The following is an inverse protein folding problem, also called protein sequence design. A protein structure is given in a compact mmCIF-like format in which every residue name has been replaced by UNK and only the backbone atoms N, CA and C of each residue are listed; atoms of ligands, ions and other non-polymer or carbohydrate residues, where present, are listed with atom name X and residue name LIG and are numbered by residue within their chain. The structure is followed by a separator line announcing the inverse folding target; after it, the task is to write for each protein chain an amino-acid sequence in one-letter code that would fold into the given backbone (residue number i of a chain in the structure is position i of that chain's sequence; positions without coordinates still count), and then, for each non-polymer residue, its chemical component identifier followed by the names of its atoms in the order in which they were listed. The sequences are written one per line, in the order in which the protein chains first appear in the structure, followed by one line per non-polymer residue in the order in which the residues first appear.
data_IF_628557071235
#
_entry.id   IF_628557071235
#
_cell.length_a   1.000
_cell.length_b   1.000
_cell.length_c   1.000
_cell.angle_alpha   90.00
_cell.angle_beta   90.00
_cell.angle_gamma   90.00
#
_symmetry.space_group_name_H-M   'P 1'
#
loop_
_entity.id
_entity.type
_entity.pdbx_description
1 polymer ?
#
# COMPACT_ATOMS: atom_id res chain seq x y z
N UNK A 1 -19.26 -28.72 -3.96
CA UNK A 1 -19.93 -28.39 -2.67
C UNK A 1 -18.99 -28.51 -1.44
N UNK A 2 -18.62 -27.52 -0.55
CA UNK A 2 -18.05 -27.63 0.64
C UNK A 2 -18.39 -28.65 1.72
N UNK A 3 -17.34 -29.59 2.45
CA UNK A 3 -18.30 -30.29 3.59
C UNK A 3 -18.77 -29.60 4.73
N UNK A 4 -18.81 -27.83 4.84
CA UNK A 4 -19.60 -27.33 5.59
C UNK A 4 -20.90 -26.71 5.01
N UNK A 5 -21.07 -27.04 3.74
CA UNK A 5 -22.36 -26.72 3.21
C UNK A 5 -23.22 -28.15 3.99
N UNK A 6 -23.28 -28.96 3.79
CA UNK A 6 -23.98 -30.34 3.95
C UNK A 6 -24.32 -30.59 5.70
N UNK A 7 -23.09 -29.79 6.46
CA UNK A 7 -23.68 -29.73 8.01
C UNK A 7 -24.49 -28.89 8.04
N UNK A 8 -24.79 -27.85 7.39
CA UNK A 8 -25.84 -27.21 7.52
C UNK A 8 -27.44 -27.42 7.37
N UNK A 9 -27.61 -27.84 6.48
CA UNK A 9 -29.00 -28.96 6.26
C UNK A 9 -29.01 -29.77 7.38
N UNK A 10 -28.05 -30.24 8.27
CA UNK A 10 -28.75 -31.28 9.37
C UNK A 10 -28.41 -30.65 10.47
N UNK A 11 -28.25 -29.28 10.79
CA UNK A 11 -28.76 -29.03 12.09
C UNK A 11 -30.58 -28.32 11.93
N UNK A 12 -31.01 -28.05 10.90
CA UNK A 12 -32.02 -27.55 10.34
C UNK A 12 -33.33 -28.22 11.11
N UNK A 13 -33.36 -28.94 11.74
CA UNK A 13 -34.34 -29.89 12.12
C UNK A 13 -35.82 -28.45 13.02
N UNK A 14 -36.71 -28.68 12.59
CA UNK A 14 -37.88 -28.29 12.67
C UNK A 14 -38.44 -26.82 13.08
N UNK A 15 -37.80 -25.78 12.62
CA UNK A 15 -38.28 -24.13 12.82
C UNK A 15 -38.25 -23.40 11.49
N UNK A 16 -39.81 -22.85 11.31
CA UNK A 16 -39.43 -22.68 10.14
C UNK A 16 -38.90 -20.99 10.25
N UNK A 17 -38.15 -20.49 11.57
CA UNK A 17 -37.56 -19.52 11.14
C UNK A 17 -36.08 -19.83 11.05
N UNK A 18 -35.68 -21.04 11.90
CA UNK A 18 -34.36 -21.62 10.97
C UNK A 18 -34.25 -21.80 9.80
N UNK A 19 -35.31 -22.50 8.90
CA UNK A 19 -34.92 -22.73 7.85
C UNK A 19 -35.12 -21.33 6.80
N UNK A 20 -35.69 -20.03 7.22
CA UNK A 20 -35.96 -18.85 6.55
C UNK A 20 -34.45 -18.28 7.02
N UNK A 21 -33.75 -18.62 7.51
CA UNK A 21 -32.38 -17.69 8.18
C UNK A 21 -31.89 -18.74 7.40
N UNK A 22 -31.97 -19.72 7.08
CA UNK A 22 -30.61 -20.86 6.29
C UNK A 22 -30.79 -20.79 4.41
N UNK A 23 -32.05 -20.74 4.40
CA UNK A 23 -32.15 -20.45 2.82
C UNK A 23 -31.56 -18.60 2.24
N UNK A 24 -31.74 -17.62 3.48
CA UNK A 24 -31.36 -16.51 3.26
C UNK A 24 -29.40 -16.83 3.36
N UNK A 25 -29.26 -17.29 3.93
CA UNK A 25 -27.50 -17.26 4.27
C UNK A 25 -27.06 -18.48 3.14
N UNK A 26 -27.99 -19.48 2.31
CA UNK A 26 -28.06 -19.95 1.49
C UNK A 26 -27.46 -19.25 0.11
N UNK A 27 -28.89 -18.32 0.07
CA UNK A 27 -28.80 -17.26 -1.29
C UNK A 27 -27.81 -16.49 -1.48
N UNK A 28 -27.07 -15.71 0.21
CA UNK A 28 -26.51 -14.73 -0.18
C UNK A 28 -25.06 -15.68 -0.17
N UNK A 29 -24.45 -16.57 0.09
CA UNK A 29 -23.07 -17.71 -0.10
C UNK A 29 -23.07 -17.77 -1.47
N UNK A 30 -24.77 -18.27 -2.58
CA UNK A 30 -24.47 -18.99 -3.64
C UNK A 30 -23.75 -17.35 -4.39
N UNK A 31 -24.50 -16.12 -4.08
CA UNK A 31 -24.47 -14.69 -4.93
C UNK A 31 -22.61 -14.06 -4.42
N UNK A 32 -22.38 -14.51 -3.45
CA UNK A 32 -20.67 -14.14 -3.16
C UNK A 32 -20.27 -15.39 -3.30
N UNK A 33 -20.51 -16.88 -3.70
CA UNK A 33 -19.48 -17.58 -4.86
C UNK A 33 -19.67 -17.65 -5.51
N UNK A 34 -20.70 -16.78 -6.60
CA UNK A 34 -20.51 -16.69 -7.91
C UNK A 34 -19.99 -15.34 -8.63
N UNK A 35 -19.53 -14.74 -7.69
CA UNK A 35 -18.72 -13.23 -7.66
C UNK A 35 -17.37 -13.57 -8.06
N UNK A 36 -17.14 -12.52 -8.43
CA UNK A 36 -14.92 -12.84 -9.14
C UNK A 36 -14.18 -13.31 -7.96
N UNK A 37 -14.66 -12.85 -6.31
CA UNK A 37 -13.95 -12.67 -5.59
C UNK A 37 -14.26 -14.39 -4.85
N UNK A 38 -15.29 -14.31 -4.72
CA UNK A 38 -15.96 -15.63 -4.25
C UNK A 38 -15.14 -17.07 -5.15
N UNK A 39 -15.01 -16.26 -6.60
CA UNK A 39 -14.31 -17.45 -7.43
C UNK A 39 -12.80 -17.74 -7.18
N UNK A 40 -12.41 -16.85 -6.64
CA UNK A 40 -11.03 -16.43 -6.44
C UNK A 40 -10.53 -17.44 -4.95
N UNK A 41 -11.16 -16.59 -3.83
CA UNK A 41 -11.05 -17.40 -2.72
C UNK A 41 -11.62 -18.87 -2.18
N UNK A 42 -12.37 -19.45 -3.25
CA UNK A 42 -12.78 -20.75 -2.96
C UNK A 42 -11.83 -22.01 -3.71
N UNK A 43 -10.79 -20.73 -4.90
CA UNK A 43 -9.74 -22.26 -5.34
C UNK A 43 -8.42 -22.42 -3.93
N UNK A 44 -8.27 -23.82 -4.30
CA UNK A 44 -7.00 -24.07 -3.42
C UNK A 44 -5.70 -22.55 -3.38
N UNK A 45 -5.59 -22.17 -2.81
CA UNK A 45 -4.25 -21.19 -2.27
C UNK A 45 -2.93 -21.98 -2.92
N UNK A 46 -2.72 -20.36 -4.28
CA UNK A 46 -1.53 -20.80 -5.01
C UNK A 46 0.07 -20.11 -4.34
N UNK A 47 -0.12 -19.31 -3.37
CA UNK A 47 0.89 -18.38 -2.63
C UNK A 47 2.10 -19.62 -2.69
N UNK A 48 3.07 -19.16 -3.02
CA UNK A 48 3.87 -19.53 -2.60
C UNK A 48 4.61 -19.48 -0.83
N UNK A 49 4.68 -20.09 -0.11
CA UNK A 49 4.82 -20.67 1.00
C UNK A 49 6.38 -20.67 1.34
N UNK A 50 7.25 -20.68 0.51
CA UNK A 50 8.44 -20.37 0.71
C UNK A 50 9.20 -19.36 0.49
N UNK A 51 8.66 -18.21 0.11
CA UNK A 51 8.91 -16.85 -0.35
C UNK A 51 9.33 -16.07 0.64
N UNK A 52 10.53 -15.71 0.95
CA UNK A 52 11.04 -14.47 1.88
C UNK A 52 10.02 -12.94 1.74
N UNK A 53 9.72 -12.57 0.82
CA UNK A 53 8.31 -11.47 0.41
C UNK A 53 7.25 -12.18 -0.24
N UNK A 54 6.32 -11.50 0.81
CA UNK A 54 4.92 -11.79 0.02
C UNK A 54 4.16 -10.46 -0.04
N UNK A 55 3.79 -10.02 -1.33
CA UNK A 55 3.50 -8.51 -1.43
C UNK A 55 1.64 -9.01 -1.65
N UNK A 56 0.52 -8.79 -0.88
CA UNK A 56 -1.19 -8.74 -1.57
C UNK A 56 -1.25 -7.32 -1.83
N UNK A 57 -1.27 -6.96 -3.17
CA UNK A 57 -1.67 -6.06 -3.69
C UNK A 57 -2.98 -5.57 -3.76
N UNK A 58 -4.15 -5.35 -3.34
CA UNK A 58 -5.84 -4.96 -2.75
C UNK A 58 -6.12 -3.60 -4.03
N UNK A 59 -5.44 -3.57 -5.02
CA UNK A 59 -5.74 -2.37 -5.84
C UNK A 59 -7.17 -2.81 -6.98
N UNK A 60 -7.73 -2.10 -7.27
CA UNK A 60 -8.54 -2.07 -8.34
C UNK A 60 -10.01 -3.14 -8.17
N UNK A 61 -10.60 -3.19 -6.66
CA UNK A 61 -11.47 -4.11 -6.46
C UNK A 61 -12.73 -3.51 -6.44
N UNK A 62 -13.81 -3.57 -7.19
CA UNK A 62 -14.61 -3.06 -7.61
C UNK A 62 -15.98 -3.05 -6.90
N UNK A 63 -16.33 -3.17 -5.67
CA UNK A 63 -16.56 -3.03 -4.27
C UNK A 63 -15.78 -2.94 -2.69
N UNK A 64 -16.55 -1.81 -1.75
CA UNK A 64 -16.41 -2.18 -0.70
C UNK A 64 -16.45 -3.54 0.19
N UNK A 65 -17.30 -4.34 -0.01
CA UNK A 65 -17.51 -5.82 0.48
C UNK A 65 -16.60 -6.79 -0.15
N UNK A 66 -16.07 -6.65 -1.43
CA UNK A 66 -14.85 -7.66 -1.80
C UNK A 66 -13.95 -7.41 -1.69
N UNK A 67 -13.61 -5.69 -1.21
CA UNK A 67 -12.18 -5.21 -0.77
C UNK A 67 -12.10 -6.11 0.53
N UNK A 68 -13.26 -5.52 1.37
CA UNK A 68 -13.07 -6.37 3.17
C UNK A 68 -12.86 -8.07 3.01
N UNK A 69 -13.53 -8.39 2.06
CA UNK A 69 -13.18 -10.05 2.12
C UNK A 69 -11.64 -10.40 1.50
N UNK A 70 -11.57 -9.81 1.00
CA UNK A 70 -9.70 -9.72 0.08
C UNK A 70 -8.77 -9.22 1.32
N UNK A 71 -8.95 -8.03 1.56
CA UNK A 71 -7.81 -7.96 2.92
C UNK A 71 -7.84 -8.84 4.12
N UNK A 72 -9.48 -9.39 4.65
CA UNK A 72 -9.83 -10.21 5.66
C UNK A 72 -8.87 -11.18 5.58
N UNK A 73 -9.26 -11.92 3.62
CA UNK A 73 -8.22 -13.07 3.83
C UNK A 73 -6.92 -13.00 3.20
N UNK A 74 -6.33 -11.94 2.57
CA UNK A 74 -5.07 -11.60 2.46
C UNK A 74 -3.97 -11.77 3.93
N UNK A 75 -4.81 -10.79 5.00
CA UNK A 75 -4.58 -10.29 6.52
C UNK A 75 -4.42 -11.89 7.06
N UNK A 76 -5.17 -12.88 7.26
CA UNK A 76 -5.34 -14.03 7.22
C UNK A 76 -3.89 -14.97 7.19
N UNK A 77 -3.78 -14.76 5.62
CA UNK A 77 -2.69 -15.55 4.74
C UNK A 77 -1.33 -15.22 5.54
N UNK A 78 -1.55 -13.53 5.82
CA UNK A 78 -0.12 -12.74 6.15
C UNK A 78 0.28 -13.07 7.16
N UNK A 79 -0.80 -13.19 8.10
CA UNK A 79 -0.50 -13.41 9.75
C UNK A 79 -0.14 -15.07 9.70
N UNK A 80 -0.52 -15.96 9.30
CA UNK A 80 -0.66 -17.33 9.17
C UNK A 80 1.03 -17.71 8.73
N UNK A 81 1.20 -17.07 8.04
CA UNK A 81 2.74 -17.08 7.03
C UNK A 81 3.58 -16.51 8.58
N UNK A 82 3.80 -15.16 9.08
CA UNK A 82 4.24 -14.52 9.92
C UNK A 82 4.79 -15.37 11.03
N UNK A 83 3.59 -16.04 11.84
CA UNK A 83 3.55 -17.11 12.78
C UNK A 83 4.34 -18.41 12.33
N UNK A 84 4.64 -18.32 11.68
CA UNK A 84 5.32 -19.87 11.05
C UNK A 84 6.94 -19.40 10.98
N UNK A 85 6.99 -18.36 11.22
CA UNK A 85 8.84 -17.71 11.06
C UNK A 85 9.26 -17.17 12.31
N UNK A 86 10.58 -17.56 12.50
CA UNK A 86 11.01 -17.16 14.22
C UNK A 86 10.99 -15.28 14.16
N UNK A 87 11.59 -14.94 13.12
CA UNK A 87 10.96 -13.58 12.91
C UNK A 87 10.64 -12.83 11.58
N UNK A 88 9.58 -11.77 11.66
CA UNK A 88 8.86 -11.48 10.61
C UNK A 88 8.68 -9.97 10.54
N UNK A 89 8.73 -9.27 9.52
CA UNK A 89 8.02 -7.87 9.46
C UNK A 89 6.89 -8.07 8.97
N UNK A 90 5.47 -7.16 9.36
CA UNK A 90 3.88 -7.53 8.95
C UNK A 90 3.55 -5.89 8.08
N UNK A 91 4.35 -5.51 7.37
CA UNK A 91 3.76 -3.86 6.90
C UNK A 91 2.59 -3.58 6.12
N UNK A 92 1.99 -2.91 6.46
CA UNK A 92 0.88 -2.00 6.12
C UNK A 92 0.84 -1.00 5.51
N UNK A 93 1.20 -0.87 3.98
CA UNK A 93 1.07 0.37 3.67
C UNK A 93 -0.51 1.00 3.20
N UNK A 94 -0.71 2.51 3.21
CA UNK A 94 -1.94 3.03 3.35
C UNK A 94 -3.00 2.49 4.20
N UNK A 95 -2.28 2.09 5.15
CA UNK A 95 -3.52 1.49 6.43
C UNK A 95 -4.78 1.91 7.03
N UNK A 96 -5.02 3.17 6.57
CA UNK A 96 -6.17 3.85 6.78
C UNK A 96 -6.95 3.33 6.29
N UNK A 97 -6.82 2.82 4.76
CA UNK A 97 -7.99 2.20 3.96
C UNK A 97 -8.95 0.78 4.72
N UNK A 98 -7.82 0.25 5.64
CA UNK A 98 -8.30 -1.07 6.31
C UNK A 98 -8.81 -0.78 7.39
N UNK A 99 -8.63 0.05 8.21
CA UNK A 99 -9.28 0.84 9.05
C UNK A 99 -10.33 1.41 9.08
N UNK A 100 -10.96 1.84 7.75
CA UNK A 100 -12.83 1.23 7.53
C UNK A 100 -13.26 0.52 7.89
N UNK A 101 -12.61 -1.01 7.95
CA UNK A 101 -13.23 -2.43 8.07
C UNK A 101 -12.85 -2.68 9.80
N UNK A 102 -14.03 -2.37 10.60
CA UNK A 102 -14.02 -2.63 12.31
C UNK A 102 -12.85 -3.71 12.49
N UNK A 103 -13.44 -4.80 11.65
CA UNK A 103 -12.87 -6.54 11.86
C UNK A 103 -11.52 -6.13 11.68
N UNK A 104 -11.17 -5.83 10.77
CA UNK A 104 -9.97 -5.86 10.14
C UNK A 104 -8.92 -5.22 11.26
N UNK A 105 -9.21 -3.78 11.21
CA UNK A 105 -8.92 -2.75 12.16
C UNK A 105 -8.37 -3.37 13.95
N UNK A 106 -9.64 -3.93 14.27
CA UNK A 106 -9.23 -4.80 15.56
C UNK A 106 -8.39 -6.04 15.23
N UNK A 107 -7.95 -6.46 14.18
CA UNK A 107 -7.08 -7.60 14.57
C UNK A 107 -5.98 -7.02 14.03
N UNK A 108 -5.61 -5.65 13.33
CA UNK A 108 -4.06 -5.34 12.92
C UNK A 108 -4.16 -4.81 14.71
N UNK A 109 -5.30 -3.96 15.37
CA UNK A 109 -4.94 -3.64 16.80
C UNK A 109 -3.95 -4.60 18.12
N UNK A 110 -4.44 -5.88 17.11
CA UNK A 110 -4.44 -6.91 18.35
C UNK A 110 -3.45 -7.79 17.75
N UNK A 111 -2.86 -7.21 16.51
CA UNK A 111 -1.13 -7.23 16.21
C UNK A 111 -0.41 -6.75 16.85
N UNK A 112 -0.58 -5.86 16.69
CA UNK A 112 0.40 -4.16 17.40
C UNK A 112 0.63 -4.34 18.54
N UNK A 113 -0.26 -4.81 19.29
CA UNK A 113 -0.35 -5.63 20.62
C UNK A 113 0.62 -6.55 21.04
N UNK A 114 0.62 -7.54 20.51
CA UNK A 114 0.84 -9.14 20.75
C UNK A 114 1.86 -9.60 19.81
N UNK A 115 2.24 -8.89 18.51
CA UNK A 115 2.90 -9.17 17.58
C UNK A 115 4.82 -9.60 18.02
N UNK A 116 4.96 -8.52 18.80
CA UNK A 116 6.13 -8.67 19.15
C UNK A 116 6.51 -9.99 20.09
N UNK A 117 5.95 -10.77 20.83
CA UNK A 117 5.49 -11.59 21.75
C UNK A 117 5.89 -12.85 20.66
N UNK A 118 5.25 -12.71 19.53
CA UNK A 118 5.21 -14.01 18.27
C UNK A 118 6.85 -13.67 17.43
N UNK A 119 7.48 -12.79 17.64
CA UNK A 119 8.59 -12.38 16.78
C UNK A 119 8.13 -11.50 15.67
N UNK A 120 6.69 -11.15 15.76
CA UNK A 120 6.33 -10.17 14.61
C UNK A 120 6.60 -9.13 14.40
N UNK A 121 7.09 -7.91 14.37
CA UNK A 121 7.39 -6.22 13.48
C UNK A 121 6.48 -5.92 12.79
N UNK A 122 5.40 -4.90 13.61
CA UNK A 122 4.51 -4.38 13.06
C UNK A 122 4.82 -2.98 12.01
N UNK A 123 4.54 -3.03 10.76
CA UNK A 123 4.96 -1.12 10.19
C UNK A 123 3.44 -0.91 9.56
N UNK A 124 3.15 0.16 9.95
CA UNK A 124 1.74 0.93 9.59
C UNK A 124 2.62 2.20 8.72
N UNK A 125 1.96 2.25 7.61
CA UNK A 125 1.92 3.64 6.97
C UNK A 125 1.01 4.22 6.68
N UNK A 126 0.78 6.01 7.09
CA UNK A 126 -0.66 6.62 7.19
C UNK A 126 0.20 7.93 6.43
N UNK A 127 -0.70 8.69 5.90
CA UNK A 127 -1.05 10.24 5.57
C UNK A 127 -0.60 10.77 6.25
N UNK A 128 -1.92 10.43 7.35
CA UNK A 128 -2.23 12.06 8.47
C UNK A 128 -3.18 10.87 9.65
N UNK A 129 -2.59 11.09 10.93
CA UNK A 129 -2.76 10.46 11.87
C UNK A 129 -4.50 10.30 12.17
N UNK A 130 -5.07 11.18 11.80
CA UNK A 130 -6.87 11.43 12.35
C UNK A 130 -7.30 9.73 10.97
N UNK A 131 -6.63 9.84 10.46
CA UNK A 131 -7.18 8.64 9.40
C UNK A 131 -7.31 7.32 10.61
N UNK A 132 -5.82 6.83 11.03
CA UNK A 132 -6.39 6.22 12.25
C UNK A 132 -7.13 5.90 13.47
N UNK A 133 -6.62 7.54 13.86
CA UNK A 133 -7.38 8.01 15.38
C UNK A 133 -9.35 8.04 14.81
N UNK A 134 -9.89 7.84 14.11
CA UNK A 134 -11.45 7.76 13.52
C UNK A 134 -11.57 6.24 14.02
N UNK A 135 -10.36 5.02 13.76
CA UNK A 135 -10.77 3.87 13.87
C UNK A 135 -11.27 3.39 15.21
N UNK A 136 -12.21 2.68 15.83
CA UNK A 136 -12.56 1.89 17.27
C UNK A 136 -10.83 1.56 18.02
N UNK A 137 -10.38 1.08 17.56
CA UNK A 137 -9.10 0.51 17.58
C UNK A 137 -7.61 1.55 17.63
N UNK A 138 -7.82 2.77 17.59
CA UNK A 138 -6.78 3.78 17.29
C UNK A 138 -5.95 3.39 18.90
N UNK A 139 -6.32 3.63 19.92
CA UNK A 139 -5.91 3.53 21.04
C UNK A 139 -5.25 2.23 21.70
N UNK A 140 -5.39 1.35 20.35
CA UNK A 140 -4.75 -0.31 21.02
C UNK A 140 -3.34 0.45 20.13
N UNK A 141 -3.44 0.70 18.76
CA UNK A 141 -2.32 0.69 17.83
C UNK A 141 -1.84 1.97 18.71
N UNK A 142 -1.98 2.78 18.58
CA UNK A 142 -0.89 3.77 19.36
C UNK A 142 -0.63 3.75 20.18
N UNK A 143 -0.90 3.20 21.23
CA UNK A 143 -0.30 2.71 22.80
C UNK A 143 1.18 1.46 22.56
N UNK A 144 1.20 0.84 21.03
CA UNK A 144 2.04 -0.39 20.99
C UNK A 144 2.89 0.22 19.91
N UNK A 145 2.64 1.32 19.21
CA UNK A 145 3.45 2.39 18.18
C UNK A 145 4.52 3.22 19.35
N UNK A 146 5.31 2.73 19.61
CA UNK A 146 6.36 3.41 20.06
C UNK A 146 7.00 3.97 19.63
N UNK A 147 8.01 4.14 18.14
CA UNK A 147 8.55 4.11 17.55
C UNK A 147 7.85 5.05 15.94
N UNK A 148 8.20 6.00 15.64
CA UNK A 148 7.34 6.87 14.56
C UNK A 148 8.31 8.03 13.84
N UNK A 149 8.00 7.56 12.62
CA UNK A 149 8.96 8.20 11.48
C UNK A 149 7.78 9.29 11.03
N UNK A 150 8.16 10.61 10.83
CA UNK A 150 7.70 11.76 10.20
C UNK A 150 8.46 12.20 9.42
N UNK A 151 7.89 12.28 7.69
CA UNK A 151 8.45 13.17 6.83
C UNK A 151 7.63 14.30 6.78
N UNK A 152 7.86 14.89 5.66
CA UNK A 152 6.91 16.19 5.15
C UNK A 152 5.36 15.70 5.44
N UNK A 153 4.69 16.69 5.97
CA UNK A 153 3.27 16.98 5.99
C UNK A 153 2.57 17.83 5.77
N UNK A 154 1.45 18.39 5.16
CA UNK A 154 0.92 19.36 5.10
C UNK A 154 0.47 20.43 6.70
N UNK A 155 0.92 21.96 6.37
CA UNK A 155 0.57 22.53 7.20
C UNK A 155 -0.86 22.28 8.34
N UNK A 156 -1.94 22.29 7.60
CA UNK A 156 -3.15 20.94 7.97
C UNK A 156 -3.24 20.20 9.24
N UNK A 157 -1.94 19.74 9.05
CA UNK A 157 -1.91 18.41 9.42
C UNK A 157 -1.27 18.18 11.00
N UNK A 158 -0.52 19.52 11.25
CA UNK A 158 0.42 19.99 12.44
C UNK A 158 -0.29 19.99 13.52
N UNK A 159 -1.66 20.38 13.71
CA UNK A 159 -2.65 20.54 14.97
C UNK A 159 -3.33 19.31 14.86
N UNK A 160 -3.43 17.72 14.34
CA UNK A 160 -3.74 16.67 14.39
C UNK A 160 -2.99 16.02 14.96
N UNK A 161 -1.30 16.33 14.69
CA UNK A 161 -0.08 15.75 15.81
C UNK A 161 0.11 15.96 16.62
N UNK A 162 -0.48 17.52 17.26
CA UNK A 162 -0.59 18.44 18.64
C UNK A 162 -1.58 17.40 19.47
N UNK A 163 -2.71 17.31 19.14
CA UNK A 163 -4.08 16.78 19.47
C UNK A 163 -3.53 15.62 19.68
N UNK A 164 -3.23 14.49 18.87
CA UNK A 164 -3.27 13.02 19.07
C UNK A 164 -2.08 12.89 20.10
N UNK A 165 -0.93 13.37 19.68
CA UNK A 165 0.41 12.83 20.03
C UNK A 165 0.92 13.95 21.33
N UNK A 166 0.16 15.09 21.41
CA UNK A 166 0.85 15.32 22.54
C UNK A 166 2.10 16.42 21.78
N UNK A 167 2.57 16.08 20.32
CA UNK A 167 3.96 16.75 20.06
C UNK A 167 4.20 18.10 20.47
N UNK A 168 5.56 18.84 20.64
CA UNK A 168 5.56 19.97 20.90
C UNK A 168 5.48 20.70 19.70
N UNK A 169 4.63 21.93 19.97
CA UNK A 169 4.44 22.76 18.28
C UNK A 169 6.09 23.10 17.61
N UNK A 170 6.51 23.82 17.85
CA UNK A 170 8.12 23.88 17.69
C UNK A 170 9.21 23.07 17.02
N UNK A 171 8.64 21.30 17.72
CA UNK A 171 8.98 20.17 16.82
C UNK A 171 8.27 19.76 15.93
N UNK A 172 6.77 19.37 15.58
CA UNK A 172 5.97 18.79 14.30
C UNK A 172 6.06 19.72 13.64
N UNK A 173 6.03 21.43 13.44
CA UNK A 173 5.75 22.19 12.74
C UNK A 173 6.93 22.29 11.77
N UNK A 174 8.25 21.84 12.25
CA UNK A 174 9.17 21.78 11.55
C UNK A 174 9.25 20.87 10.10
N UNK A 175 8.61 20.28 10.42
CA UNK A 175 7.92 18.75 9.33
C UNK A 175 7.12 19.83 8.10
N UNK A 176 6.25 20.54 8.27
CA UNK A 176 5.77 21.81 7.30
C UNK A 176 6.03 22.82 6.37
N UNK A 177 7.77 22.65 6.45
CA UNK A 177 8.39 23.65 6.21
C UNK A 177 9.34 23.03 4.99
N UNK A 178 10.08 24.21 4.18
CA UNK A 178 10.78 23.92 3.36
C UNK A 178 11.61 22.78 3.47
N UNK A 179 12.41 22.83 5.06
CA UNK A 179 13.28 22.37 5.57
C UNK A 179 13.05 20.69 4.84
N UNK A 180 11.93 19.89 5.11
CA UNK A 180 11.43 19.17 4.44
C UNK A 180 11.03 18.59 2.92
N UNK A 181 11.28 19.30 2.64
CA UNK A 181 11.27 19.03 1.16
C UNK A 181 12.02 17.56 0.37
N UNK A 182 12.07 16.91 -0.03
CA UNK A 182 13.06 16.10 -0.78
C UNK A 182 14.13 16.94 -1.45
N UNK A 183 15.63 16.65 -1.09
CA UNK A 183 16.55 17.61 -1.72
C UNK A 183 17.12 17.02 -2.68
N UNK A 184 16.85 17.75 -3.81
CA UNK A 184 17.26 16.88 -5.16
C UNK A 184 18.62 16.95 -5.55
N UNK A 185 19.48 17.77 -5.28
CA UNK A 185 20.84 18.12 -5.40
C UNK A 185 21.74 17.08 -4.34
N UNK A 186 21.19 16.57 -2.72
CA UNK A 186 22.06 15.78 -2.91
C UNK A 186 21.30 14.81 -2.34
N UNK A 187 20.20 13.77 -3.42
CA UNK A 187 19.11 13.07 -2.75
C UNK A 187 18.82 12.51 -1.70
N UNK A 188 18.38 13.14 -0.79
CA UNK A 188 18.14 12.94 0.14
C UNK A 188 16.23 13.88 1.07
N UNK A 189 15.76 13.14 1.64
CA UNK A 189 14.61 13.74 2.31
C UNK A 189 14.87 13.66 4.25
N UNK A 190 14.32 14.73 4.77
CA UNK A 190 14.43 15.15 6.27
C UNK A 190 13.14 14.22 6.92
N UNK A 191 13.29 13.65 7.73
CA UNK A 191 12.48 13.03 8.78
C UNK A 191 12.87 13.40 10.32
N UNK A 192 11.59 13.18 10.85
CA UNK A 192 11.39 13.48 12.33
C UNK A 192 11.74 12.13 12.85
N UNK A 193 12.41 11.51 13.78
CA UNK A 193 12.38 10.25 13.99
C UNK A 193 11.15 10.53 15.68
N UNK A 194 10.68 9.82 16.42
CA UNK A 194 10.27 10.05 17.58
C UNK A 194 10.52 8.63 18.02
N UNK A 195 11.11 8.37 18.85
CA UNK A 195 11.69 7.00 19.64
C UNK A 195 10.89 7.01 21.19
N UNK A 196 9.68 7.02 21.48
CA UNK A 196 8.65 6.66 22.63
C UNK A 196 9.06 8.03 23.12
N UNK A 197 9.04 9.40 22.45
CA UNK A 197 8.91 10.36 22.85
C UNK A 197 10.23 11.33 22.65
N UNK A 198 11.48 10.87 22.43
CA UNK A 198 12.63 11.13 22.22
C UNK A 198 12.76 11.81 20.99
N UNK A 199 12.79 12.89 20.47
CA UNK A 199 12.53 13.29 19.19
C UNK A 199 14.10 13.55 18.55
N UNK A 200 14.09 13.01 17.24
CA UNK A 200 15.36 13.55 16.42
C UNK A 200 15.37 13.77 15.18
N UNK A 201 15.64 14.42 14.73
CA UNK A 201 15.61 15.39 13.07
C UNK A 201 17.08 14.12 12.55
N UNK A 202 16.43 13.69 11.35
CA UNK A 202 17.50 12.35 10.90
C UNK A 202 17.32 12.63 9.18
N UNK A 203 18.11 12.56 8.60
CA UNK A 203 18.43 12.58 6.85
C UNK A 203 18.10 11.03 6.45
N UNK A 204 17.27 10.97 5.31
CA UNK A 204 17.18 9.70 4.78
C UNK A 204 17.93 9.78 3.58
N UNK A 205 18.98 8.96 2.86
CA UNK A 205 19.56 8.90 1.93
C UNK A 205 19.44 7.32 1.64
N UNK A 206 18.42 7.71 0.59
CA UNK A 206 18.00 6.24 -0.37
C UNK A 206 19.06 5.69 -1.02
N UNK A 207 19.45 4.83 -1.16
CA UNK A 207 20.12 3.38 -2.47
C UNK A 207 19.48 4.22 -3.92
N UNK A 208 20.42 4.41 -5.25
CA UNK A 208 20.05 5.03 -5.91
C UNK A 208 19.22 4.13 -6.41
N UNK A 209 19.71 2.93 -7.05
CA UNK A 209 18.79 1.70 -7.44
C UNK A 209 17.17 1.19 -6.81
N UNK A 210 17.04 1.79 -5.74
CA UNK A 210 16.15 1.37 -5.12
C UNK A 210 15.27 2.59 -5.43
N UNK A 211 15.68 3.90 -5.27
CA UNK A 211 14.98 5.21 -5.40
C UNK A 211 14.65 5.06 -6.73
N UNK A 212 15.25 4.76 -7.91
CA UNK A 212 14.56 4.36 -9.44
C UNK A 212 13.96 3.06 -9.52
N UNK A 213 13.97 2.29 -8.52
CA UNK A 213 13.54 1.10 -8.89
C UNK A 213 11.33 1.46 -8.40
N UNK A 214 10.91 2.45 -7.54
CA UNK A 214 10.14 2.68 -6.96
C UNK A 214 9.81 4.41 -8.19
N UNK A 215 10.54 4.62 -9.35
CA UNK A 215 9.96 5.87 -9.94
C UNK A 215 8.53 5.61 -9.93
N UNK A 216 7.57 6.44 -10.24
CA UNK A 216 6.21 6.30 -10.17
C UNK A 216 5.47 7.17 -11.81
N UNK A 217 6.31 8.26 -12.11
CA UNK A 217 5.90 9.10 -13.24
C UNK A 217 5.98 8.29 -14.60
N UNK A 218 4.64 8.09 -15.13
CA UNK A 218 4.92 7.50 -16.70
C UNK A 218 6.14 7.47 -17.61
N UNK A 219 6.80 8.89 -17.77
CA UNK A 219 8.05 8.89 -18.25
C UNK A 219 9.08 8.17 -17.75
N UNK A 220 9.11 7.94 -16.42
CA UNK A 220 10.35 7.57 -15.64
C UNK A 220 9.86 5.66 -15.66
N UNK A 221 9.00 5.53 -15.77
CA UNK A 221 8.35 4.04 -16.00
C UNK A 221 9.20 3.84 -16.91
N UNK A 222 8.29 4.17 -17.89
CA UNK A 222 8.62 4.02 -19.91
C UNK A 222 10.62 3.59 -20.16
N UNK A 223 10.93 4.55 -19.46
CA UNK A 223 12.47 5.08 -19.52
C UNK A 223 12.76 3.89 -18.21
N UNK A 224 12.62 3.31 -17.42
CA UNK A 224 13.14 2.02 -17.12
C UNK A 224 12.49 0.62 -17.65
N UNK A 225 11.40 0.63 -18.08
CA UNK A 225 10.99 -0.74 -19.59
C UNK A 225 12.35 -0.26 -20.84
N UNK A 226 12.13 0.50 -21.09
CA UNK A 226 13.43 0.44 -22.34
C UNK A 226 14.84 -0.21 -21.66
N UNK A 227 15.13 0.55 -20.37
CA UNK A 227 16.54 -0.02 -20.34
C UNK A 227 16.56 -1.93 -20.25
N UNK A 228 15.29 -2.07 -18.50
CA UNK A 228 15.22 -3.50 -18.78
C UNK A 228 14.96 -4.25 -20.69
N UNK A 229 14.21 -3.68 -21.53
CA UNK A 229 14.11 -4.38 -22.42
C UNK A 229 15.51 -4.36 -23.29
N UNK A 230 15.94 -3.25 -23.34
CA UNK A 230 17.24 -3.44 -24.04
C UNK A 230 18.55 -4.42 -23.02
N UNK A 231 18.62 -4.36 -22.52
CA UNK A 231 19.52 -5.23 -21.19
C UNK A 231 18.75 -6.35 -20.66
N UNK A 232 17.80 -7.22 -21.42
CA UNK A 232 17.16 -8.00 -21.03
C UNK A 232 17.77 -9.24 -20.19
N UNK A 233 19.19 -9.66 -21.09
CA UNK A 233 19.79 -10.47 -20.65
C UNK A 233 20.64 -10.46 -19.37
N UNK A 234 20.76 -9.02 -18.96
CA UNK A 234 21.46 -8.78 -17.57
C UNK A 234 20.89 -7.64 -17.26
N UNK A 235 19.86 -7.96 -16.46
CA UNK A 235 18.24 -7.14 -15.56
C UNK A 235 19.22 -6.13 -14.70
N UNK A 236 20.26 -6.92 -14.35
CA UNK A 236 20.85 -5.72 -12.80
C UNK A 236 21.91 -4.93 -13.78
N UNK A 237 22.08 -4.94 -14.34
CA UNK A 237 23.47 -4.00 -15.57
C UNK A 237 22.39 -2.66 -16.19
N UNK A 238 21.24 -3.84 -16.42
CA UNK A 238 20.35 -2.38 -17.10
C UNK A 238 19.41 -1.44 -15.95
N UNK A 239 19.12 -2.18 -14.88
CA UNK A 239 18.80 -1.52 -13.71
C UNK A 239 19.61 0.36 -13.15
N UNK A 240 21.32 -0.76 -12.64
CA UNK A 240 22.23 0.32 -12.60
C UNK A 240 22.01 1.49 -13.62
N UNK A 241 22.32 0.97 -14.73
CA UNK A 241 22.36 2.13 -16.41
C UNK A 241 20.86 3.07 -16.19
N UNK A 242 19.83 2.75 -15.74
CA UNK A 242 19.02 3.04 -15.55
C UNK A 242 18.84 4.26 -14.28
N UNK A 243 19.18 3.88 -12.88
CA UNK A 243 18.98 4.60 -12.06
C UNK A 243 20.49 5.56 -11.81
N UNK A 244 21.30 5.43 -12.56
CA UNK A 244 22.44 6.48 -13.08
C UNK A 244 21.82 7.35 -13.93
N UNK A 245 20.68 7.73 -14.96
CA UNK A 245 20.01 8.32 -15.68
C UNK A 245 18.95 9.20 -15.03
N UNK A 246 18.15 8.06 -14.27
CA UNK A 246 17.31 8.88 -13.49
C UNK A 246 17.99 10.01 -12.36
N UNK A 247 18.78 9.38 -11.80
CA UNK A 247 19.35 10.47 -11.06
C UNK A 247 19.90 11.64 -11.53
N UNK A 248 20.74 11.76 -12.63
CA UNK A 248 20.99 12.58 -13.19
C UNK A 248 19.48 13.69 -13.52
N UNK A 249 18.72 13.19 -13.84
CA UNK A 249 17.43 13.72 -14.29
C UNK A 249 16.37 14.27 -12.76
N UNK A 250 16.57 13.86 -11.89
CA UNK A 250 16.41 14.09 -10.28
C UNK A 250 17.07 15.04 -9.83
N UNK A 251 18.38 15.41 -10.26
CA UNK A 251 19.24 16.42 -10.32
C UNK A 251 18.93 17.53 -11.09
N UNK A 252 18.78 17.37 -12.31
CA UNK A 252 18.15 18.78 -13.19
C UNK A 252 19.35 18.45 -14.43
N UNK A 253 20.26 17.22 -14.42
CA UNK A 253 21.72 17.25 -15.21
C UNK A 253 21.06 16.82 -16.42
N UNK A 254 21.86 17.16 -17.40
CA UNK A 254 21.34 16.66 -19.00
C UNK A 254 21.97 15.46 -19.61
N UNK A 255 21.06 14.91 -19.65
CA UNK A 255 21.31 13.70 -20.14
C UNK A 255 22.14 13.15 -21.69
N UNK A 256 23.32 12.46 -21.58
CA UNK A 256 23.64 12.69 -22.81
C UNK A 256 23.66 11.06 -23.86
N UNK A 257 24.06 11.05 -24.51
CA UNK A 257 24.05 9.42 -25.31
C UNK A 257 22.82 8.82 -25.41
N UNK A 258 23.32 7.07 -25.03
CA UNK A 258 22.29 6.61 -24.75
C UNK A 258 21.27 6.66 -23.84
N UNK A 259 21.37 7.59 -22.83
CA UNK A 259 20.15 7.92 -22.02
C UNK A 259 19.37 8.55 -22.15
N UNK A 260 20.09 9.69 -23.16
CA UNK A 260 19.17 11.25 -24.21
C UNK A 260 18.36 10.54 -25.16
N UNK A 261 18.56 9.42 -25.82
CA UNK A 261 17.94 8.55 -26.89
C UNK A 261 16.80 7.87 -26.29
N UNK A 262 16.79 7.04 -24.92
CA UNK A 262 16.37 6.27 -24.42
C UNK A 262 14.87 7.25 -24.09
N UNK A 263 15.49 8.50 -23.48
CA UNK A 263 14.35 9.08 -22.44
C UNK A 263 13.76 10.12 -23.83
N UNK A 264 13.89 10.40 -24.76
CA UNK A 264 13.22 10.98 -25.89
C UNK A 264 12.51 9.64 -26.45
N UNK A 265 12.50 8.49 -26.62
CA UNK A 265 11.65 7.36 -27.23
C UNK A 265 10.97 7.40 -25.81
N UNK A 266 11.09 7.42 -24.50
CA UNK A 266 10.20 7.44 -23.40
C UNK A 266 8.98 8.57 -23.60
N UNK A 267 9.71 9.49 -23.91
CA UNK A 267 8.68 10.92 -24.15
C UNK A 267 7.39 11.08 -25.37
N UNK A 268 8.30 10.03 -26.29
CA UNK A 268 7.47 10.41 -27.33
C UNK A 268 6.27 9.19 -27.64
N UNK A 269 6.14 8.10 -26.89
CA UNK A 269 5.29 7.29 -26.35
C UNK A 269 3.85 8.22 -25.84
N UNK A 270 4.23 9.11 -25.43
CA UNK A 270 3.15 9.69 -24.45
C UNK A 270 3.08 11.39 -24.68
N UNK A 271 3.41 11.65 -26.13
CA UNK A 271 3.03 12.56 -26.53
C UNK A 271 1.65 12.26 -27.53
N UNK A 272 0.84 13.20 -27.69
CA UNK A 272 -0.69 12.97 -27.80
C UNK A 272 0.02 12.80 -29.44
N UNK A 273 -0.62 11.39 -30.18
CA UNK A 273 -0.59 11.47 -31.44
C UNK A 273 -1.43 12.57 -31.92
N UNK A 274 -1.24 13.21 -33.13
CA UNK A 274 -1.54 14.25 -33.75
C UNK A 274 -2.41 13.45 -34.11
N UNK A 275 -3.90 13.85 -33.73
CA UNK A 275 -5.40 12.74 -34.83
C UNK A 275 -5.68 14.00 -35.35
N UNK A 276 -5.45 13.10 -36.60
CA UNK A 276 -5.65 13.61 -37.74
C UNK A 276 -7.65 14.59 -37.95
N UNK A 277 -7.54 15.45 -37.85
CA UNK A 277 -8.66 16.14 -37.74
C UNK A 277 -9.85 15.12 -38.57
N UNK A 278 -10.23 14.84 -37.55
CA UNK A 278 -11.79 13.95 -38.19
C UNK A 278 -12.76 14.31 -36.70
N UNK A 279 -13.22 15.09 -37.07
CA UNK A 279 -14.82 14.70 -36.26
C UNK A 279 -14.74 15.29 -34.85
N UNK A 280 -14.67 16.34 -34.41
CA UNK A 280 -15.68 17.48 -33.52
C UNK A 280 -16.92 16.89 -33.62
N UNK A 281 -17.40 16.22 -32.73
CA UNK A 281 -18.73 15.61 -32.42
C UNK A 281 -19.14 14.74 -31.50
N UNK A 282 -19.28 15.02 -29.75
CA UNK A 282 -19.19 14.21 -28.94
C UNK A 282 -17.51 13.49 -27.78
N UNK A 283 -17.97 15.07 -26.86
CA UNK A 283 -17.12 14.75 -25.72
C UNK A 283 -17.70 15.90 -25.03
N UNK A 284 -19.21 15.73 -24.38
CA UNK A 284 -20.08 16.46 -23.67
C UNK A 284 -21.28 15.75 -22.86
N UNK A 285 -20.55 15.43 -21.32
CA UNK A 285 -21.30 15.03 -20.59
C UNK A 285 -20.18 13.84 -19.90
N UNK A 286 -19.32 14.18 -18.95
CA UNK A 286 -20.14 13.63 -17.73
C UNK A 286 -19.13 14.81 -16.54
N UNK A 287 -19.79 15.91 -16.28
CA UNK A 287 -19.23 16.07 -14.89
C UNK A 287 -21.27 15.69 -13.83
N UNK A 288 -20.64 14.89 -12.92
CA UNK A 288 -20.89 14.99 -11.25
C UNK A 288 -20.55 13.99 -10.84
#
# INVERSE_FOLDING_TARGET
CSPGYIKLDSVANNSEDILKALNQIKLRLRFWLNSRVGQSISKPSSFRTDAKLLVFALRSLASEADAAILALSAYAAALRRALSSKASIFFIDESPILFQFEAIAELIGRLCANGAKAGIRVILSAQEPDSIYQSKSASKIFANLTTRLIGRIQTSAVEPFIRHFKYPVEIISRNSTEAFFPKKEGIYSQWLLDDNGKFTFCRYYPAYCLLAAVANNPHEQELRTLYLTKYKDDLLTGMVRFSEAYIMMVRGEELTGEANELLEQAKNKFKPNQVSEVSTEKALLIVT
#
